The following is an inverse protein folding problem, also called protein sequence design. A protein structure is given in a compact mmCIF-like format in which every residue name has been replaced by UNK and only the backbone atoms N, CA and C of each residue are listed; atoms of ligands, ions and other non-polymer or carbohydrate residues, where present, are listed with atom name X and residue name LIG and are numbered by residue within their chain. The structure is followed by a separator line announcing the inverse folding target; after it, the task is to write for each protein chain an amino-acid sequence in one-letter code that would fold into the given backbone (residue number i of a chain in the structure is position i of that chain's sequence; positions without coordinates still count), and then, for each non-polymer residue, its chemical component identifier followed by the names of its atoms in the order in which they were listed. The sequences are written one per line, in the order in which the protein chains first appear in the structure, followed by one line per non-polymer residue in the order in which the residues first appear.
data_IF_950616384945
#
_entry.id   IF_950616384945
#
_cell.length_a   1.000
_cell.length_b   1.000
_cell.length_c   1.000
_cell.angle_alpha   90.00
_cell.angle_beta   90.00
_cell.angle_gamma   90.00
#
_symmetry.space_group_name_H-M   'P 1'
#
loop_
_entity.id
_entity.type
_entity.pdbx_description
1 polymer ?
#
# COMPACT_ATOMS: atom_id res chain seq x y z
N UNK A 1 11.76 37.09 -45.08
CA UNK A 1 10.91 36.81 -44.49
C UNK A 1 11.07 36.86 -43.08
N UNK A 2 10.59 37.88 -42.23
CA UNK A 2 10.88 37.92 -41.34
C UNK A 2 10.24 37.29 -39.97
N UNK A 3 10.84 36.23 -39.46
CA UNK A 3 9.97 36.14 -38.46
C UNK A 3 9.52 36.40 -37.40
N UNK A 4 8.58 36.86 -37.37
CA UNK A 4 7.72 37.63 -35.68
C UNK A 4 8.13 36.42 -34.66
N UNK A 5 8.89 36.60 -33.61
CA UNK A 5 9.47 36.54 -32.69
C UNK A 5 7.67 36.92 -31.75
N UNK A 6 7.30 35.60 -31.22
CA UNK A 6 5.97 35.66 -30.51
C UNK A 6 6.69 35.85 -29.08
N UNK A 7 6.53 36.93 -28.63
CA UNK A 7 6.34 37.70 -26.96
C UNK A 7 6.15 36.55 -26.18
N UNK A 8 6.77 36.00 -25.50
CA UNK A 8 6.59 35.04 -24.50
C UNK A 8 6.11 35.67 -23.44
N UNK A 9 5.00 35.87 -23.09
CA UNK A 9 4.73 36.58 -21.79
C UNK A 9 5.26 35.51 -20.37
N UNK A 10 5.87 35.97 -19.54
CA UNK A 10 6.19 35.28 -18.28
C UNK A 10 4.99 34.58 -17.61
N UNK A 11 3.80 35.01 -17.63
CA UNK A 11 2.48 34.42 -17.25
C UNK A 11 2.07 33.24 -17.96
N UNK A 12 2.49 32.90 -19.43
CA UNK A 12 2.14 31.87 -20.06
C UNK A 12 3.04 30.63 -19.62
N UNK A 13 4.23 30.74 -19.40
CA UNK A 13 5.44 29.99 -19.18
C UNK A 13 5.36 29.98 -17.36
N UNK A 14 4.74 30.47 -16.72
CA UNK A 14 4.33 30.12 -15.28
C UNK A 14 2.91 29.27 -15.28
N UNK A 15 1.95 29.59 -16.22
CA UNK A 15 0.48 28.54 -16.34
C UNK A 15 1.03 27.01 -16.88
N UNK A 16 2.12 27.34 -18.08
CA UNK A 16 2.32 25.32 -18.41
C UNK A 16 3.19 24.95 -17.33
N UNK A 17 3.93 25.38 -16.53
CA UNK A 17 4.50 24.83 -15.48
C UNK A 17 3.73 24.45 -14.56
N UNK A 18 2.89 25.07 -14.10
CA UNK A 18 1.64 24.60 -13.28
C UNK A 18 0.88 23.53 -13.88
N UNK A 19 0.30 23.18 -15.05
CA UNK A 19 -0.28 22.58 -15.81
C UNK A 19 0.62 21.17 -15.62
N UNK A 20 1.94 21.15 -15.95
CA UNK A 20 2.76 19.88 -15.89
C UNK A 20 3.02 19.70 -14.86
N UNK A 21 3.01 20.65 -13.65
CA UNK A 21 3.07 19.53 -12.35
C UNK A 21 1.82 19.62 -11.83
N UNK A 22 0.56 19.77 -12.24
CA UNK A 22 -0.77 19.43 -11.79
C UNK A 22 -0.31 18.28 -12.75
N UNK A 23 0.02 17.99 -13.65
CA UNK A 23 -0.47 16.70 -14.70
C UNK A 23 0.43 15.69 -14.51
N UNK A 24 1.32 15.82 -13.72
CA UNK A 24 2.33 14.64 -12.84
C UNK A 24 1.90 14.41 -11.40
N UNK A 25 1.43 15.32 -10.94
CA UNK A 25 0.63 14.70 -9.20
C UNK A 25 -0.58 14.24 -9.38
N UNK A 26 -1.65 14.10 -10.97
CA UNK A 26 -3.04 13.45 -10.62
C UNK A 26 -2.71 12.02 -11.78
N UNK A 27 -1.37 12.48 -12.40
CA UNK A 27 -0.35 11.02 -12.94
C UNK A 27 -0.14 10.06 -11.92
N UNK A 28 0.75 10.68 -10.42
CA UNK A 28 1.21 9.91 -9.80
C UNK A 28 0.37 9.30 -8.86
N UNK A 29 -0.87 10.46 -8.38
CA UNK A 29 -1.84 9.75 -7.69
C UNK A 29 -2.70 8.49 -8.64
N UNK A 30 -2.94 8.81 -9.77
CA UNK A 30 -3.81 7.62 -10.40
C UNK A 30 -2.82 6.28 -10.71
N UNK A 31 -1.74 6.49 -10.61
CA UNK A 31 -0.89 5.06 -10.65
C UNK A 31 -0.61 4.20 -9.24
N UNK A 32 -0.28 5.69 -8.16
CA UNK A 32 0.47 4.45 -6.63
C UNK A 32 -1.73 4.13 -6.05
N UNK A 33 -3.15 4.74 -6.92
CA UNK A 33 -4.22 4.52 -6.11
C UNK A 33 -4.44 2.96 -6.03
N UNK A 34 -4.42 2.38 -4.37
CA UNK A 34 -4.85 1.40 -4.39
C UNK A 34 -5.94 1.37 -2.96
N UNK A 35 -6.49 0.22 -2.70
CA UNK A 35 -7.70 0.22 -2.03
C UNK A 35 -7.21 -0.92 -0.79
N UNK A 36 -7.32 -1.05 0.22
CA UNK A 36 -6.61 -1.68 1.26
C UNK A 36 -8.51 -3.34 1.26
N UNK A 37 -8.27 -4.62 1.41
CA UNK A 37 -9.15 -4.93 1.32
C UNK A 37 -9.74 -4.93 3.19
N UNK A 38 -10.93 -4.92 2.87
CA UNK A 38 -11.54 -4.82 4.43
C UNK A 38 -11.82 -5.82 4.76
N UNK A 39 -11.83 -7.07 4.29
CA UNK A 39 -12.23 -8.49 4.71
C UNK A 39 -10.68 -8.42 5.54
N UNK A 40 -9.55 -7.93 6.12
CA UNK A 40 -8.44 -7.88 6.69
C UNK A 40 -8.28 -6.72 7.69
N UNK A 41 -8.23 -7.33 8.94
CA UNK A 41 -7.98 -6.73 9.77
C UNK A 41 -6.46 -6.18 10.22
N UNK A 42 -6.03 -5.11 10.40
CA UNK A 42 -4.88 -4.58 10.68
C UNK A 42 -4.65 -4.13 11.93
N UNK A 43 -4.79 -4.52 12.89
CA UNK A 43 -4.74 -4.38 14.34
C UNK A 43 -3.36 -5.40 14.96
N UNK A 44 -3.52 -4.85 16.73
CA UNK A 44 -2.40 -5.77 17.41
C UNK A 44 -3.04 -6.83 17.62
N UNK A 45 -4.10 -7.55 17.55
CA UNK A 45 -4.77 -8.39 18.20
C UNK A 45 -4.63 -8.58 19.57
N UNK A 46 -4.25 -9.94 20.01
CA UNK A 46 -4.08 -9.85 21.40
C UNK A 46 -2.97 -9.55 21.91
N UNK A 47 -2.37 -8.55 21.24
CA UNK A 47 -0.88 -8.02 21.60
C UNK A 47 0.05 -9.80 21.13
N UNK A 48 -0.17 -10.48 20.74
CA UNK A 48 0.43 -11.70 20.68
C UNK A 48 1.52 -11.23 18.99
N UNK A 49 2.49 -11.48 19.22
CA UNK A 49 3.65 -11.52 18.25
C UNK A 49 4.49 -12.98 18.08
N UNK A 50 5.21 -12.71 16.56
CA UNK A 50 6.36 -13.51 15.99
C UNK A 50 7.54 -12.61 16.13
N UNK A 51 8.43 -13.30 16.39
CA UNK A 51 9.78 -13.02 16.17
C UNK A 51 10.48 -13.44 15.07
N UNK A 52 10.79 -12.12 14.03
CA UNK A 52 11.65 -12.90 12.27
C UNK A 52 13.43 -13.32 13.47
N UNK A 53 13.40 -14.13 13.68
CA UNK A 53 15.27 -14.83 14.15
C UNK A 53 15.55 -14.16 12.56
N UNK A 54 17.10 -14.05 12.36
CA UNK A 54 17.79 -14.24 11.69
C UNK A 54 17.97 -15.32 10.95
N UNK A 55 17.11 -15.16 9.22
CA UNK A 55 17.60 -16.44 8.64
C UNK A 55 15.84 -17.37 8.77
N UNK A 56 15.57 -17.01 9.54
CA UNK A 56 14.31 -17.52 9.73
C UNK A 56 13.13 -17.11 8.51
N UNK A 57 12.11 -17.85 8.00
CA UNK A 57 10.89 -17.69 7.15
C UNK A 57 9.87 -17.93 7.70
N UNK A 58 9.44 -16.65 8.08
CA UNK A 58 7.80 -16.79 8.65
C UNK A 58 6.64 -16.56 7.14
N UNK A 59 5.91 -17.64 6.75
CA UNK A 59 5.40 -17.77 5.87
C UNK A 59 3.67 -17.69 5.89
N UNK A 60 2.55 -17.17 5.31
CA UNK A 60 0.85 -16.76 5.47
C UNK A 60 0.81 -17.31 4.18
N UNK A 61 0.10 -18.12 4.15
CA UNK A 61 -0.69 -18.22 3.02
C UNK A 61 -2.08 -17.48 2.66
N UNK A 62 -2.27 -17.14 1.83
CA UNK A 62 -3.80 -16.37 1.67
C UNK A 62 -4.42 -16.07 0.52
N UNK A 63 -5.95 -16.50 0.29
CA UNK A 63 -6.41 -15.98 -1.57
C UNK A 63 -6.70 -14.63 -1.34
N UNK A 64 -6.32 -14.18 -3.03
CA UNK A 64 -6.72 -12.85 -2.87
C UNK A 64 -8.61 -13.04 -3.36
N UNK A 65 -8.90 -11.76 -2.74
CA UNK A 65 -10.26 -11.65 -2.99
C UNK A 65 -10.37 -10.97 -4.17
N UNK A 66 -9.79 -10.26 -4.95
CA UNK A 66 -10.11 -9.27 -6.31
C UNK A 66 -8.83 -9.55 -7.52
N UNK A 67 -8.60 -9.12 -8.14
CA UNK A 67 -7.85 -8.86 -9.08
C UNK A 67 -7.19 -7.92 -8.75
N UNK A 68 -5.61 -8.01 -9.61
CA UNK A 68 -4.86 -6.57 -9.56
C UNK A 68 -4.68 -6.14 -8.15
N UNK A 69 -4.03 -7.71 -7.46
CA UNK A 69 -3.16 -7.29 -6.13
C UNK A 69 -1.85 -6.64 -6.29
N UNK A 70 -1.61 -5.70 -5.83
CA UNK A 70 -0.60 -4.80 -6.02
C UNK A 70 0.30 -4.29 -4.76
N UNK A 71 -0.60 -4.24 -3.39
CA UNK A 71 0.31 -4.16 -2.06
C UNK A 71 0.01 -4.90 -0.91
N UNK A 72 0.84 -5.43 0.24
CA UNK A 72 0.04 -5.88 1.42
C UNK A 72 0.88 -4.90 2.28
N UNK A 73 -0.10 -4.74 3.24
CA UNK A 73 0.43 -3.64 4.46
C UNK A 73 0.88 -4.88 5.48
N UNK A 74 2.06 -4.28 6.49
CA UNK A 74 2.27 -5.08 7.66
C UNK A 74 2.36 -4.62 8.97
N UNK A 75 1.69 -5.21 10.26
CA UNK A 75 2.02 -4.54 11.39
C UNK A 75 3.22 -5.05 12.29
N UNK A 76 4.39 -4.01 12.04
CA UNK A 76 5.63 -4.52 12.77
C UNK A 76 5.11 -4.21 14.17
N UNK A 77 5.56 -4.60 15.32
CA UNK A 77 5.90 -4.34 16.57
C UNK A 77 7.38 -3.58 16.71
N UNK A 78 7.12 -2.57 17.94
CA UNK A 78 8.13 -1.68 18.27
C UNK A 78 9.83 -2.70 18.17
N UNK A 79 10.49 -2.54 17.29
CA UNK A 79 12.27 -3.15 17.40
C UNK A 79 13.07 -1.96 17.42
N UNK A 80 14.12 -2.41 17.79
CA UNK A 80 15.71 -1.82 17.83
C UNK A 80 17.00 -2.61 17.07
N UNK A 81 16.76 -2.32 15.84
CA UNK A 81 17.27 -2.96 15.01
C UNK A 81 19.01 -2.38 14.81
N UNK A 82 19.37 -1.95 15.46
CA UNK A 82 20.94 -1.32 14.85
C UNK A 82 21.80 -2.20 15.52
N UNK A 83 23.03 -2.46 14.92
CA UNK A 83 23.27 -1.55 13.52
C UNK A 83 22.12 -1.18 12.47
N UNK A 84 21.92 -2.33 11.88
CA UNK A 84 20.70 -2.63 11.21
C UNK A 84 20.38 -3.88 10.79
N UNK A 85 19.54 -3.93 9.58
CA UNK A 85 19.12 -5.22 9.22
C UNK A 85 18.07 -4.89 7.90
N UNK A 86 18.25 -6.13 7.22
CA UNK A 86 16.77 -6.05 6.04
C UNK A 86 15.77 -6.62 6.26
N UNK A 87 14.36 -7.06 6.50
CA UNK A 87 12.98 -7.42 6.30
C UNK A 87 13.11 -7.31 4.47
N UNK A 88 12.66 -8.93 4.79
CA UNK A 88 12.83 -9.50 2.88
C UNK A 88 11.36 -9.83 3.12
N UNK A 89 10.46 -9.15 1.85
CA UNK A 89 8.89 -9.87 1.93
C UNK A 89 8.86 -10.34 0.44
N UNK A 90 8.37 -11.13 0.46
CA UNK A 90 7.92 -12.12 -0.74
C UNK A 90 7.05 -12.28 -1.30
N UNK A 91 6.59 -12.35 -2.33
CA UNK A 91 4.71 -13.13 -2.62
C UNK A 91 5.36 -14.22 -3.58
N UNK A 92 5.09 -15.20 -2.77
CA UNK A 92 5.35 -16.98 -4.14
C UNK A 92 3.73 -16.75 -4.24
N UNK A 93 4.19 -17.68 -5.58
CA UNK A 93 3.05 -18.56 -5.98
C UNK A 93 2.23 -19.64 -4.84
N UNK A 94 0.99 -20.20 -5.03
CA UNK A 94 0.25 -21.13 -4.05
C UNK A 94 0.83 -22.20 -3.49
N UNK A 95 2.02 -22.89 -4.08
CA UNK A 95 3.07 -23.38 -3.80
C UNK A 95 4.09 -23.28 -3.01
N UNK A 96 3.98 -21.99 -2.52
CA UNK A 96 4.86 -20.90 -2.22
C UNK A 96 6.64 -21.07 -2.15
N UNK A 97 6.22 -21.64 -4.10
CA UNK A 97 8.05 -22.25 -4.10
C UNK A 97 8.93 -21.37 -5.23
N UNK A 98 7.82 -20.84 -6.08
CA UNK A 98 7.90 -19.74 -7.05
C UNK A 98 7.95 -18.27 -7.05
N UNK A 99 8.78 -17.41 -6.53
CA UNK A 99 8.61 -16.26 -6.24
C UNK A 99 8.65 -14.97 -7.36
N UNK A 100 6.96 -14.49 -6.95
CA UNK A 100 6.33 -13.31 -8.22
C UNK A 100 6.95 -11.97 -8.04
N UNK A 101 6.74 -11.56 -6.40
CA UNK A 101 7.29 -10.27 -6.66
C UNK A 101 8.19 -10.57 -5.08
N UNK A 102 9.01 -9.22 -5.05
CA UNK A 102 9.73 -9.17 -3.64
C UNK A 102 9.84 -7.33 -2.94
N UNK A 103 10.00 -6.96 -2.41
CA UNK A 103 11.19 -5.82 -1.78
C UNK A 103 11.84 -6.48 -0.45
N UNK A 104 12.83 -5.35 -0.38
CA UNK A 104 13.46 -5.17 0.93
C UNK A 104 13.24 -3.74 1.69
N UNK A 105 13.02 -4.01 2.58
CA UNK A 105 13.00 -3.09 3.58
C UNK A 105 14.15 -2.82 4.93
N UNK A 106 15.39 -1.94 4.54
CA UNK A 106 15.83 -1.63 5.29
C UNK A 106 15.97 -0.78 6.44
N UNK A 107 16.35 -1.28 7.90
CA UNK A 107 15.68 -0.84 8.88
C UNK A 107 16.63 -1.18 10.28
N UNK A 108 16.89 0.08 10.82
CA UNK A 108 17.83 0.60 12.09
C UNK A 108 16.86 0.11 13.55
N UNK A 109 15.43 0.80 13.23
CA UNK A 109 14.46 0.81 14.17
C UNK A 109 13.11 0.61 13.34
N UNK A 110 12.22 -0.42 14.47
CA UNK A 110 10.50 0.12 13.90
C UNK A 110 9.88 0.70 14.86
N UNK A 111 9.26 1.54 14.79
CA UNK A 111 8.12 2.34 15.94
C UNK A 111 7.38 1.55 16.43
N UNK A 112 6.62 1.58 17.19
CA UNK A 112 5.35 1.25 17.79
C UNK A 112 4.22 1.86 16.64
N UNK A 113 3.70 0.77 16.43
CA UNK A 113 2.73 0.41 15.50
C UNK A 113 3.03 0.84 14.05
N UNK A 114 3.95 1.19 13.79
CA UNK A 114 4.47 0.98 11.98
C UNK A 114 3.79 -0.16 11.31
N UNK A 115 2.80 0.14 10.30
CA UNK A 115 2.31 -0.02 9.30
C UNK A 115 3.28 -0.14 7.98
N UNK A 116 3.95 -1.21 7.66
CA UNK A 116 4.65 -0.88 6.67
C UNK A 116 4.14 -1.53 5.27
N UNK A 117 4.40 -0.81 4.19
CA UNK A 117 3.71 -0.95 2.91
C UNK A 117 4.57 -1.73 1.57
N UNK A 118 4.36 -2.77 1.45
CA UNK A 118 4.91 -3.83 0.46
C UNK A 118 4.01 -3.47 -0.50
N UNK A 119 4.71 -2.64 -1.96
CA UNK A 119 4.23 -2.33 -2.89
C UNK A 119 4.63 -2.86 -4.13
N UNK A 120 3.81 -3.48 -5.04
CA UNK A 120 4.84 -4.21 -5.90
C UNK A 120 3.83 -3.90 -7.40
N UNK A 121 4.16 -4.40 -8.77
CA UNK A 121 3.65 -4.09 -9.71
C UNK A 121 2.40 -5.17 -9.60
N UNK A 122 1.19 -4.65 -9.76
CA UNK A 122 -0.17 -5.02 -9.84
C UNK A 122 -0.28 -6.47 -10.39
N UNK A 123 -0.86 -7.70 -9.78
CA UNK A 123 -1.19 -9.14 -10.61
C UNK A 123 -2.47 -9.18 -10.73
N UNK A 124 -2.83 -9.04 -12.36
CA UNK A 124 -3.89 -8.63 -12.76
C UNK A 124 -4.90 -9.53 -12.59
N UNK A 125 -4.51 -10.83 -12.77
CA UNK A 125 -5.44 -11.92 -12.83
C UNK A 125 -5.52 -12.68 -11.18
N UNK A 126 -5.63 -11.83 -9.71
CA UNK A 126 -5.16 -12.61 -8.67
C UNK A 126 -6.64 -12.86 -8.15
N UNK A 127 -7.41 -12.95 -8.51
CA UNK A 127 -8.91 -13.15 -8.10
C UNK A 127 -8.76 -14.43 -7.83
N UNK A 128 -9.43 -15.31 -6.55
CA UNK A 128 -9.49 -16.54 -6.00
C UNK A 128 -8.33 -17.14 -6.05
N UNK A 129 -7.32 -16.51 -6.40
CA UNK A 129 -5.68 -17.68 -6.41
C UNK A 129 -5.42 -17.25 -4.94
N UNK A 130 -4.58 -18.28 -4.65
CA UNK A 130 -3.07 -18.54 -3.06
C UNK A 130 -2.40 -18.17 -3.52
N UNK A 131 -1.49 -17.26 -2.70
CA UNK A 131 -0.65 -16.53 -2.75
C UNK A 131 0.34 -17.24 -1.06
N UNK A 132 1.79 -17.23 -1.52
CA UNK A 132 2.01 -17.14 0.24
C UNK A 132 3.04 -15.69 0.23
N UNK A 133 2.69 -14.98 1.27
CA UNK A 133 3.54 -13.92 1.73
C UNK A 133 4.99 -14.33 2.41
N UNK A 134 5.61 -14.75 2.40
CA UNK A 134 6.89 -15.12 3.13
C UNK A 134 8.00 -13.83 3.42
N UNK A 135 8.19 -13.71 5.13
CA UNK A 135 8.71 -12.79 5.34
C UNK A 135 10.12 -13.26 6.26
N UNK A 136 11.09 -12.64 6.21
CA UNK A 136 12.33 -12.94 6.66
C UNK A 136 13.53 -11.90 7.40
N UNK A 137 14.30 -12.40 8.00
CA UNK A 137 15.51 -11.16 8.33
C UNK A 137 16.41 -11.31 7.95
N UNK A 138 16.77 -10.34 7.59
CA UNK A 138 18.63 -10.82 7.29
C UNK A 138 19.09 -9.77 8.28
N UNK A 139 20.05 -9.86 9.02
CA UNK A 139 21.16 -9.27 9.99
C UNK A 139 22.08 -8.05 8.73
N UNK A 140 22.55 -6.77 9.46
CA UNK A 140 23.90 -6.88 8.88
C UNK A 140 25.01 -7.07 9.50
N UNK A 141 26.04 -7.02 8.87
CA UNK A 141 27.33 -7.15 9.73
C UNK A 141 27.26 -6.59 11.18
N UNK A 142 26.87 -7.81 12.07
CA UNK A 142 27.22 -7.58 13.86
C UNK A 142 25.33 -7.69 14.54
N UNK A 143 25.90 -8.58 15.06
CA UNK A 143 24.28 -8.99 15.91
C UNK A 143 23.41 -7.66 16.23
N UNK A 144 22.27 -7.96 15.87
CA UNK A 144 21.51 -6.58 16.26
C UNK A 144 21.00 -6.77 17.86
N UNK A 145 21.03 -6.01 18.44
CA UNK A 145 20.22 -6.19 19.94
C UNK A 145 18.59 -6.59 20.11
N UNK A 146 18.05 -6.68 19.02
CA UNK A 146 16.76 -7.52 19.43
C UNK A 146 15.94 -8.13 17.45
N UNK A 147 15.17 -8.99 17.36
CA UNK A 147 14.75 -9.36 16.24
C UNK A 147 13.37 -8.24 15.95
N UNK A 148 13.39 -8.33 14.45
CA UNK A 148 11.97 -8.01 14.19
C UNK A 148 10.93 -8.55 14.68
N UNK A 149 10.03 -8.32 14.77
CA UNK A 149 8.32 -8.67 15.67
C UNK A 149 7.57 -8.35 14.87
N UNK A 150 6.78 -9.85 14.56
CA UNK A 150 4.95 -8.92 13.51
C UNK A 150 4.33 -9.57 14.33
N UNK A 151 2.72 -8.63 14.64
CA UNK A 151 1.58 -8.82 15.71
C UNK A 151 0.95 -9.84 14.52
N UNK A 152 0.33 -10.86 15.19
CA UNK A 152 -0.32 -12.13 14.55
C UNK A 152 -1.92 -11.85 15.55
N UNK A 153 -2.77 -12.24 15.03
CA UNK A 153 -4.58 -12.24 15.39
C UNK A 153 -5.19 -13.43 14.54
N UNK A 154 -6.13 -14.09 15.48
CA UNK A 154 -7.11 -14.75 14.76
C UNK A 154 -7.23 -14.54 13.63
N UNK A 155 -7.22 -15.98 12.32
CA UNK A 155 -7.65 -16.09 11.32
C UNK A 155 -9.10 -15.05 10.97
N UNK A 156 -8.91 -13.96 9.85
CA UNK A 156 -9.85 -13.63 8.78
C UNK A 156 -10.90 -14.85 8.47
N UNK A 157 -12.50 -14.86 8.97
CA UNK A 157 -13.22 -16.20 8.65
C UNK A 157 -13.08 -16.17 7.45
N UNK A 158 -12.96 -15.07 5.75
CA UNK A 158 -13.31 -15.34 4.86
C UNK A 158 -11.42 -15.74 4.01
N UNK A 159 -10.98 -15.89 4.81
CA UNK A 159 -9.59 -16.22 4.36
C UNK A 159 -8.96 -17.55 4.23
N UNK A 160 -8.84 -18.70 3.26
CA UNK A 160 -7.48 -19.85 3.42
C UNK A 160 -6.88 -19.01 4.07
N UNK A 161 -6.27 -18.59 5.16
CA UNK A 161 -5.13 -18.20 5.76
C UNK A 161 -4.48 -19.25 6.84
N UNK A 162 -3.05 -19.76 6.42
CA UNK A 162 -2.76 -20.43 7.50
C UNK A 162 -1.05 -19.81 7.37
N UNK A 163 -0.95 -19.42 8.65
CA UNK A 163 0.29 -19.13 9.31
C UNK A 163 1.23 -19.49 9.80
N UNK A 164 2.57 -20.10 9.08
CA UNK A 164 3.79 -21.38 9.22
C UNK A 164 4.85 -20.92 9.15
N UNK A 165 5.83 -21.70 10.17
CA UNK A 165 7.33 -20.88 10.33
C UNK A 165 8.20 -22.21 9.50
N UNK A 166 8.57 -21.83 8.42
CA UNK A 166 8.58 -22.98 7.37
C UNK A 166 10.41 -23.24 7.90
N UNK A 167 11.03 -22.44 8.99
CA UNK A 167 12.56 -22.84 9.04
C UNK A 167 12.28 -23.98 10.63
N UNK A 168 11.32 -23.67 11.45
CA UNK A 168 10.94 -24.13 12.49
C UNK A 168 10.06 -25.87 11.90
N UNK A 169 9.39 -25.86 10.80
CA UNK A 169 8.42 -26.71 10.68
C UNK A 169 7.42 -26.37 11.44
N UNK A 170 6.92 -25.58 12.21
CA UNK A 170 5.72 -25.24 13.58
C UNK A 170 4.58 -24.01 12.17
N UNK A 171 3.07 -24.94 12.25
CA UNK A 171 2.17 -24.24 12.28
C UNK A 171 1.41 -23.44 13.36
N UNK A 172 1.29 -22.12 12.53
CA UNK A 172 0.38 -21.78 13.77
C UNK A 172 -1.15 -21.52 13.50
N UNK A 173 -1.77 -22.70 14.26
CA UNK A 173 -3.04 -22.98 13.81
C UNK A 173 -4.02 -21.88 14.38
N UNK A 174 -4.87 -21.62 13.34
CA UNK A 174 -6.42 -20.41 13.64
C UNK A 174 -5.79 -18.94 13.75
N UNK A 175 -3.66 -18.85 13.26
CA UNK A 175 -3.08 -17.32 13.38
C UNK A 175 -2.49 -16.70 11.76
N UNK A 176 -3.05 -15.85 11.78
CA UNK A 176 -2.96 -14.62 11.06
C UNK A 176 -1.65 -13.82 11.31
N UNK A 177 -0.66 -13.32 9.78
CA UNK A 177 -0.49 -12.46 10.28
C UNK A 177 -0.89 -11.12 10.64
N UNK A 178 -0.63 -9.69 11.16
CA UNK A 178 -1.10 -8.39 11.02
C UNK A 178 -1.03 -7.90 9.77
N UNK A 179 -1.11 -8.53 8.77
CA UNK A 179 -1.49 -7.95 7.41
C UNK A 179 -2.69 -7.49 6.46
N UNK A 180 -2.30 -6.63 5.29
CA UNK A 180 -3.78 -6.30 4.49
C UNK A 180 -3.32 -5.97 3.06
N UNK A 181 -4.11 -7.20 2.45
CA UNK A 181 -3.87 -6.99 0.86
C UNK A 181 -4.52 -5.64 0.36
N UNK A 182 -3.81 -5.00 -0.27
CA UNK A 182 -4.79 -3.97 -1.35
C UNK A 182 -4.68 -4.25 -2.81
N UNK A 183 -5.77 -3.90 -3.51
CA UNK A 183 -5.88 -3.85 -4.69
C UNK A 183 -5.90 -2.52 -5.85
N UNK A 184 -5.04 -2.55 -6.62
CA UNK A 184 -5.11 -1.53 -7.77
C UNK A 184 -6.44 -1.90 -8.67
N UNK A 185 -7.17 -0.06 -9.04
CA UNK A 185 -8.26 -0.75 -9.77
C UNK A 185 -7.56 -0.56 -11.46
N UNK A 186 -7.83 -1.30 -12.46
CA UNK A 186 -7.62 -0.87 -13.72
C UNK A 186 -8.11 0.53 -14.63
N UNK A 187 -8.79 1.33 -14.05
CA UNK A 187 -8.68 2.62 -14.57
C UNK A 187 -8.93 4.01 -13.65
N UNK A 188 -8.93 5.46 -13.67
CA UNK A 188 -9.40 6.08 -12.39
C UNK A 188 -10.65 6.38 -12.52
N UNK A 189 -11.43 6.20 -13.65
CA UNK A 189 -13.07 5.84 -13.19
C UNK A 189 -13.31 5.08 -12.31
N UNK A 190 -12.43 3.91 -12.06
CA UNK A 190 -12.63 2.54 -11.08
C UNK A 190 -12.61 3.32 -10.03
N UNK A 191 -11.16 3.61 -9.92
CA UNK A 191 -10.83 4.08 -8.61
C UNK A 191 -11.39 5.63 -8.12
N UNK A 192 -12.20 6.37 -8.44
CA UNK A 192 -13.62 7.42 -8.39
C UNK A 192 -14.66 6.70 -7.80
N UNK A 193 -15.05 5.60 -8.27
CA UNK A 193 -16.31 5.00 -8.10
C UNK A 193 -16.06 4.03 -7.05
N UNK A 194 -14.75 3.50 -6.51
CA UNK A 194 -14.76 2.67 -5.10
C UNK A 194 -13.98 3.73 -4.50
N UNK A 195 -13.49 4.85 -4.32
CA UNK A 195 -13.43 5.85 -3.12
C UNK A 195 -14.78 6.20 -2.85
N UNK A 196 -15.97 6.78 -4.03
CA UNK A 196 -17.15 7.09 -3.70
C UNK A 196 -17.77 6.43 -2.78
N UNK A 197 -17.63 4.76 -2.81
CA UNK A 197 -18.53 3.61 -2.64
C UNK A 197 -18.17 3.85 -0.74
N UNK A 198 -16.20 3.97 -0.74
CA UNK A 198 -16.06 3.53 0.28
C UNK A 198 -16.00 4.56 1.15
N UNK A 199 -16.06 6.00 0.78
CA UNK A 199 -16.47 7.36 1.20
C UNK A 199 -17.81 7.22 1.75
N UNK A 200 -18.81 6.79 0.99
CA UNK A 200 -20.04 6.61 1.30
C UNK A 200 -20.96 5.87 2.74
N UNK A 201 -19.08 5.12 2.79
CA UNK A 201 -19.97 3.57 4.13
C UNK A 201 -20.26 4.72 5.60
N UNK A 202 -19.28 5.83 5.44
CA UNK A 202 -18.92 6.25 6.63
C UNK A 202 -19.34 7.45 6.57
N UNK A 203 -20.60 8.05 5.86
CA UNK A 203 -21.23 9.34 5.77
C UNK A 203 -23.12 9.65 5.75
N UNK A 204 -23.48 10.30 6.66
CA UNK A 204 -24.89 10.40 6.22
C UNK A 204 -25.63 10.65 4.77
N UNK A 205 -26.70 10.08 4.92
CA UNK A 205 -27.33 9.60 3.37
C UNK A 205 -27.15 11.09 2.46
N UNK A 206 -27.40 12.17 3.34
CA UNK A 206 -27.80 13.68 2.54
C UNK A 206 -26.15 13.73 1.79
N UNK A 207 -24.89 13.21 2.51
CA UNK A 207 -23.62 13.47 1.34
C UNK A 207 -23.34 12.18 0.94
N UNK A 208 -24.47 11.06 0.67
CA UNK A 208 -23.85 10.04 -0.11
C UNK A 208 -24.38 10.47 -1.66
N UNK A 209 -23.39 10.23 -2.82
CA UNK A 209 -23.41 10.29 -4.05
C UNK A 209 -23.13 11.71 -4.32
N UNK A 210 -23.62 11.74 -5.87
CA UNK A 210 -23.25 13.16 -6.89
C UNK A 210 -22.57 14.30 -6.14
N UNK A 211 -22.90 14.64 -5.15
CA UNK A 211 -22.57 16.28 -4.32
C UNK A 211 -21.55 16.32 -4.24
N UNK A 212 -21.14 15.10 -3.24
CA UNK A 212 -19.70 15.30 -3.04
C UNK A 212 -18.32 15.81 -3.92
N UNK A 213 -18.89 14.77 -5.20
CA UNK A 213 -18.32 15.18 -6.34
C UNK A 213 -18.21 16.25 -6.95
N UNK A 214 -19.59 17.17 -6.80
CA UNK A 214 -19.81 18.24 -7.03
C UNK A 214 -19.24 19.38 -6.53
N UNK A 215 -19.23 19.11 -5.43
CA UNK A 215 -18.14 19.86 -4.19
C UNK A 215 -16.82 19.97 -4.21
N UNK A 216 -15.89 18.80 -4.28
CA UNK A 216 -14.58 18.57 -4.58
C UNK A 216 -14.42 19.06 -5.82
N UNK A 217 -14.93 18.76 -6.73
CA UNK A 217 -14.72 19.55 -8.45
C UNK A 217 -14.66 20.62 -8.57
N UNK A 218 -15.91 21.44 -7.62
CA UNK A 218 -16.17 22.80 -7.65
C UNK A 218 -15.04 23.47 -7.03
N UNK A 219 -14.42 22.79 -6.16
CA UNK A 219 -13.37 23.47 -5.36
C UNK A 219 -12.12 23.65 -6.37
N UNK A 220 -11.73 22.25 -6.43
CA UNK A 220 -10.65 22.09 -7.76
C UNK A 220 -10.89 23.39 -8.59
N UNK A 221 -11.68 23.65 -9.45
CA UNK A 221 -11.69 24.83 -9.97
C UNK A 221 -12.13 26.08 -9.56
N UNK A 222 -12.69 26.18 -8.36
CA UNK A 222 -12.35 27.54 -8.26
C UNK A 222 -10.81 27.79 -7.24
N UNK A 223 -10.47 27.06 -7.30
CA UNK A 223 -8.81 26.88 -6.82
C UNK A 223 -8.03 27.41 -7.65
N UNK A 224 -7.98 26.68 -9.28
CA UNK A 224 -7.41 27.32 -10.20
C UNK A 224 -7.74 28.26 -11.19
N UNK A 225 -9.40 28.62 -10.81
CA UNK A 225 -10.01 30.27 -10.81
C UNK A 225 -9.10 31.22 -10.59
N UNK A 226 -8.83 30.79 -9.29
CA UNK A 226 -8.36 31.83 -8.11
C UNK A 226 -6.80 32.01 -8.30
N UNK A 227 -6.20 31.23 -8.97
CA UNK A 227 -4.65 30.83 -8.91
C UNK A 227 -4.96 32.07 -10.51
N UNK A 228 -5.41 31.55 -11.31
CA UNK A 228 -5.16 31.86 -12.84
C UNK A 228 -5.99 33.82 -12.55
N UNK A 229 -6.93 34.07 -12.02
CA UNK A 229 -7.36 35.57 -12.02
C UNK A 229 -6.22 36.13 -10.83
N UNK A 230 -5.23 35.80 -10.19
CA UNK A 230 -4.31 35.82 -9.23
C UNK A 230 -2.90 36.11 -10.24
N UNK A 231 -2.41 35.55 -11.29
CA UNK A 231 -2.09 35.34 -11.99
C UNK A 231 -1.88 36.75 -13.33
N UNK A 232 -3.16 36.97 -13.71
CA UNK A 232 -3.50 37.84 -15.17
C UNK A 232 -3.70 39.30 -14.14
N UNK A 233 -4.25 39.41 -12.98
CA UNK A 233 -4.14 40.54 -11.70
C UNK A 233 -2.22 40.87 -11.99
#
# INVERSE_FOLDING_TARGET
MRKKLIPYSEKNVFLAILIIALSFVFYYLAVTWDFPDSQWVIDKGNNEKIELEPGEKVTQKFTASRNNLSRIEILFAKANLSPGGKIIMEVNDENCSEKIRQAALNVVRLSSDSTYSFNFPKIKDSAGKTYCLVLYFEETKGKTKKDPRIFIHPNPPAANAGLYNQTLGEEYENQSLAMRPAYQNDSWRENLQELNQRISQYKPWFLKAGYLGVIAFSFIILSILLIVILILL
#
